data_IF_903178822054
#
_entry.id   IF_903178822054
#
_cell.length_a   1.000
_cell.length_b   1.000
_cell.length_c   1.000
_cell.angle_alpha   90.00
_cell.angle_beta   90.00
_cell.angle_gamma   90.00
#
_symmetry.space_group_name_H-M   'P 1'
#
loop_
_entity.id
_entity.type
_entity.pdbx_description
1 polymer ?
#
# COMPACT_ATOMS: atom_id res chain seq x y z
N UNK A 1 24.77 -45.41 21.19
CA UNK A 1 23.73 -45.39 19.93
C UNK A 1 23.11 -44.23 20.12
N UNK A 2 23.39 -42.78 19.43
CA UNK A 2 23.19 -41.19 19.47
C UNK A 2 21.83 -41.23 18.80
N UNK A 3 20.88 -40.93 19.04
CA UNK A 3 20.12 -40.82 17.91
C UNK A 3 20.17 -38.60 17.20
N UNK A 4 20.68 -39.26 16.14
CA UNK A 4 21.17 -38.65 14.66
C UNK A 4 19.35 -37.58 14.59
N UNK A 5 19.90 -36.48 15.22
CA UNK A 5 18.96 -35.00 14.94
C UNK A 5 18.39 -35.03 13.57
N UNK A 6 17.00 -35.62 13.11
CA UNK A 6 16.19 -34.96 11.96
C UNK A 6 16.56 -33.77 11.85
N UNK A 7 16.71 -33.35 10.82
CA UNK A 7 17.20 -32.07 9.85
C UNK A 7 15.94 -32.13 9.26
N UNK A 8 14.79 -32.26 9.48
CA UNK A 8 13.65 -32.24 8.22
C UNK A 8 14.23 -30.78 7.48
N UNK A 9 14.29 -30.78 6.20
CA UNK A 9 14.62 -30.33 5.69
C UNK A 9 13.50 -29.46 5.45
N UNK A 10 13.10 -28.19 5.77
CA UNK A 10 11.94 -27.43 5.90
C UNK A 10 11.65 -26.45 4.48
N UNK A 11 10.61 -26.88 3.79
CA UNK A 11 10.60 -26.58 2.58
C UNK A 11 9.86 -25.11 2.38
N UNK A 12 10.55 -23.97 2.17
CA UNK A 12 10.49 -22.55 2.40
C UNK A 12 9.60 -22.12 1.29
N UNK A 13 8.20 -21.46 1.26
CA UNK A 13 6.93 -21.67 0.43
C UNK A 13 7.37 -19.85 0.13
N UNK A 14 7.50 -19.17 -1.21
CA UNK A 14 7.34 -18.40 -1.43
C UNK A 14 6.54 -17.65 -1.88
N UNK A 15 6.36 -16.59 -1.24
CA UNK A 15 4.63 -16.06 -1.78
C UNK A 15 4.86 -14.46 -2.35
N UNK A 16 4.61 -14.49 -4.06
CA UNK A 16 4.60 -13.24 -4.38
C UNK A 16 3.97 -12.01 -4.23
N UNK A 17 3.76 -11.13 -3.46
CA UNK A 17 3.30 -9.75 -2.92
C UNK A 17 3.06 -8.80 -3.56
N UNK A 18 2.52 -8.50 -4.51
CA UNK A 18 2.47 -7.36 -5.61
C UNK A 18 1.59 -6.21 -5.02
N UNK A 19 1.92 -4.51 -5.13
CA UNK A 19 1.26 -3.43 -5.17
C UNK A 19 2.60 -2.36 -5.46
N UNK A 20 2.09 -0.94 -5.26
CA UNK A 20 2.77 -0.14 -5.34
C UNK A 20 3.54 0.62 -4.48
N UNK A 21 4.97 -0.51 -3.87
CA UNK A 21 6.17 -0.38 -3.11
C UNK A 21 6.83 0.19 -3.21
N UNK A 22 7.00 0.68 -5.02
CA UNK A 22 8.21 1.42 -4.96
C UNK A 22 8.29 2.67 -5.36
N UNK A 23 7.21 3.60 -4.93
CA UNK A 23 6.57 4.74 -4.31
C UNK A 23 6.43 5.55 -3.46
N UNK A 24 6.60 6.81 -3.77
CA UNK A 24 7.02 7.92 -1.90
C UNK A 24 5.13 7.53 -1.72
N UNK A 25 4.34 6.74 -1.26
CA UNK A 25 3.10 7.16 -0.51
C UNK A 25 3.00 5.70 0.88
N UNK A 26 3.05 6.76 1.81
CA UNK A 26 3.01 6.09 2.97
C UNK A 26 1.86 4.84 2.71
N UNK A 27 0.72 4.91 2.33
CA UNK A 27 -0.23 4.49 2.97
C UNK A 27 0.42 3.00 1.93
N UNK A 28 0.70 2.78 0.80
CA UNK A 28 1.40 1.74 0.03
C UNK A 28 2.15 1.10 0.85
N UNK A 29 2.85 1.92 1.24
CA UNK A 29 4.28 1.51 1.91
C UNK A 29 4.16 0.57 3.20
N UNK A 30 2.96 0.57 3.72
CA UNK A 30 2.00 0.14 4.94
C UNK A 30 1.93 -1.21 4.67
N UNK A 31 1.38 -1.65 3.36
CA UNK A 31 0.72 -3.27 3.03
C UNK A 31 1.94 -4.03 2.99
N UNK A 32 3.05 -3.98 2.57
CA UNK A 32 4.29 -5.25 2.71
C UNK A 32 4.43 -5.18 4.11
N UNK A 33 4.86 -4.16 4.95
CA UNK A 33 5.33 -4.93 6.69
C UNK A 33 3.95 -5.50 7.33
N UNK A 34 2.49 -5.40 6.82
CA UNK A 34 1.17 -5.65 7.15
C UNK A 34 1.27 -7.33 6.88
N UNK A 35 1.26 -7.44 5.54
CA UNK A 35 1.29 -8.97 4.80
C UNK A 35 2.40 -9.80 5.97
N UNK A 36 4.17 -9.41 5.84
CA UNK A 36 4.44 -9.63 7.08
C UNK A 36 4.45 -10.24 8.42
N UNK A 37 3.60 -9.34 8.63
CA UNK A 37 3.74 -9.39 9.97
C UNK A 37 2.53 -10.91 10.15
N UNK A 38 1.36 -10.21 9.45
CA UNK A 38 0.26 -11.51 9.48
C UNK A 38 0.52 -13.00 8.87
N UNK A 39 1.69 -12.92 7.88
CA UNK A 39 2.08 -14.21 7.60
C UNK A 39 3.01 -14.66 8.10
N UNK A 40 3.80 -14.04 9.33
CA UNK A 40 4.74 -14.33 10.11
C UNK A 40 3.52 -15.03 11.46
N UNK A 41 2.66 -14.63 11.87
CA UNK A 41 1.80 -15.44 12.69
C UNK A 41 1.37 -16.57 12.19
N UNK A 42 1.01 -16.16 10.65
CA UNK A 42 0.20 -17.76 10.79
C UNK A 42 1.46 -19.04 10.56
N UNK A 43 2.38 -18.58 9.83
CA UNK A 43 3.70 -18.79 9.53
C UNK A 43 4.00 -19.51 11.18
N UNK A 44 4.13 -19.25 12.06
CA UNK A 44 4.51 -20.24 13.28
C UNK A 44 2.81 -20.52 14.35
N UNK A 45 1.81 -20.56 13.68
CA UNK A 45 0.79 -21.39 14.35
C UNK A 45 0.46 -22.62 13.32
N UNK A 46 0.99 -22.23 11.59
CA UNK A 46 0.89 -23.70 11.08
C UNK A 46 2.10 -24.12 10.96
N UNK A 47 3.24 -23.78 11.53
CA UNK A 47 4.87 -24.30 11.53
C UNK A 47 5.22 -24.40 10.04
N UNK A 48 4.80 -23.29 8.90
CA UNK A 48 5.47 -23.32 7.77
C UNK A 48 6.23 -22.48 7.95
N UNK A 49 7.49 -22.51 6.86
CA UNK A 49 8.57 -21.60 6.44
C UNK A 49 7.83 -20.86 5.50
N UNK A 50 7.77 -19.79 5.58
CA UNK A 50 7.40 -18.68 4.23
C UNK A 50 7.82 -17.34 4.26
N UNK A 51 8.33 -17.02 3.05
CA UNK A 51 9.40 -16.20 2.08
C UNK A 51 8.53 -15.23 1.66
N UNK A 52 8.43 -14.37 1.86
CA UNK A 52 7.65 -13.08 1.19
C UNK A 52 8.36 -12.14 0.41
N UNK A 53 8.03 -12.34 -0.97
CA UNK A 53 8.69 -11.25 -2.00
C UNK A 53 7.74 -10.57 -2.63
N UNK A 54 8.16 -9.21 -2.28
CA UNK A 54 7.15 -8.03 -2.58
C UNK A 54 7.66 -7.54 -3.83
N UNK A 55 6.61 -7.26 -4.72
CA UNK A 55 7.09 -6.79 -6.33
C UNK A 55 5.94 -5.60 -6.57
N UNK A 56 6.77 -5.19 -7.26
CA UNK A 56 6.01 -3.56 -7.87
C UNK A 56 6.63 -3.59 -8.94
N UNK A 57 6.01 -2.71 -9.92
CA UNK A 57 5.98 -2.24 -11.65
C UNK A 57 7.49 -1.72 -11.70
N UNK A 58 8.29 -1.60 -10.97
CA UNK A 58 9.43 -0.85 -11.38
C UNK A 58 10.36 -1.85 -10.33
N UNK A 59 10.29 -1.97 -8.84
CA UNK A 59 11.00 -2.57 -7.96
C UNK A 59 12.08 -1.47 -7.52
N UNK A 60 12.93 -1.77 -6.67
CA UNK A 60 13.93 -1.14 -6.20
C UNK A 60 14.74 -1.73 -4.74
N UNK A 61 15.37 -0.34 -4.12
CA UNK A 61 15.80 -0.62 -3.39
C UNK A 61 14.66 0.26 -2.19
N UNK A 62 14.53 -0.05 -0.73
CA UNK A 62 13.17 0.63 0.42
C UNK A 62 13.59 2.44 -0.40
N UNK A 63 12.25 3.34 -0.39
CA UNK A 63 11.32 4.00 -0.62
C UNK A 63 12.61 4.89 0.64
N UNK A 64 12.17 4.44 1.79
CA UNK A 64 12.52 4.77 3.03
C UNK A 64 13.05 3.63 4.00
N UNK A 65 13.63 3.93 4.97
CA UNK A 65 15.02 3.25 5.91
C UNK A 65 14.13 1.92 6.90
N UNK A 66 12.60 1.83 6.86
CA UNK A 66 12.02 1.23 7.32
C UNK A 66 11.28 0.27 6.34
N UNK A 67 10.94 0.73 5.26
CA UNK A 67 10.16 0.00 4.44
C UNK A 67 11.11 -1.13 3.51
N UNK A 68 10.37 -2.01 3.08
CA UNK A 68 11.14 -3.44 2.19
C UNK A 68 11.52 -3.55 1.06
N UNK A 69 12.43 -4.27 0.64
CA UNK A 69 12.63 -3.57 -1.29
C UNK A 69 11.96 -4.54 -1.84
N UNK A 70 11.97 -4.22 -3.16
CA UNK A 70 10.86 -5.09 -4.44
C UNK A 70 11.38 -5.64 -5.10
N UNK A 71 11.27 -6.42 -6.14
CA UNK A 71 11.80 -6.70 -7.74
C UNK A 71 10.45 -6.02 -8.62
N UNK A 72 10.91 -6.05 -10.03
CA UNK A 72 10.16 -5.78 -10.77
C UNK A 72 9.18 -6.58 -11.05
N UNK A 73 7.93 -6.48 -11.64
CA UNK A 73 7.18 -7.08 -12.23
C UNK A 73 7.47 -8.05 -13.07
N UNK A 74 8.28 -7.67 -14.42
CA UNK A 74 9.24 -8.50 -15.09
C UNK A 74 9.81 -9.44 -14.76
N UNK A 75 11.34 -9.22 -13.55
CA UNK A 75 11.46 -9.76 -12.63
C UNK A 75 10.80 -10.81 -12.10
N UNK A 76 9.70 -10.66 -11.84
CA UNK A 76 8.94 -11.75 -10.92
C UNK A 76 8.50 -12.99 -11.68
N UNK A 77 8.24 -12.66 -12.74
CA UNK A 77 7.49 -13.36 -13.85
C UNK A 77 8.77 -14.75 -14.54
N UNK A 78 9.90 -14.41 -14.03
CA UNK A 78 11.07 -15.05 -14.22
C UNK A 78 11.60 -16.12 -12.92
N UNK A 79 10.79 -15.67 -11.96
CA UNK A 79 10.98 -16.49 -10.43
C UNK A 79 9.83 -17.40 -9.99
N UNK A 80 10.23 -18.50 -9.72
CA UNK A 80 9.18 -19.38 -9.11
C UNK A 80 8.61 -19.34 -8.01
N UNK A 81 7.70 -19.44 -7.41
CA UNK A 81 6.63 -18.94 -6.37
C UNK A 81 5.72 -19.98 -6.07
N UNK A 82 5.33 -20.21 -4.95
CA UNK A 82 4.06 -21.06 -4.32
C UNK A 82 2.73 -20.25 -3.90
N UNK A 83 2.50 -19.00 -4.28
CA UNK A 83 1.62 -18.40 -4.27
C UNK A 83 1.86 -16.86 -4.09
N UNK A 84 0.47 -16.29 -4.83
CA UNK A 84 0.35 -14.81 -5.73
C UNK A 84 -0.37 -13.99 -4.54
N UNK A 85 -0.32 -13.05 -4.17
CA UNK A 85 -1.22 -12.19 -3.19
C UNK A 85 -1.04 -10.76 -4.15
N UNK A 86 -2.33 -10.24 -4.47
CA UNK A 86 -2.64 -9.07 -4.89
C UNK A 86 -2.75 -8.21 -4.09
N UNK A 87 -1.96 -7.02 -3.87
CA UNK A 87 -2.13 -6.21 -2.62
C UNK A 87 -3.44 -5.39 -1.99
N UNK A 88 -3.01 -4.84 -1.29
CA UNK A 88 -4.21 -3.54 -0.67
C UNK A 88 -3.80 -2.17 -1.64
N UNK A 89 -4.90 -1.31 -1.41
CA UNK A 89 -4.90 -0.12 -1.89
C UNK A 89 -5.64 0.11 -3.49
N UNK A 90 -5.60 1.18 -4.11
CA UNK A 90 -6.73 1.28 -5.41
C UNK A 90 -5.32 1.05 -6.59
N UNK A 91 -5.43 -0.36 -6.72
CA UNK A 91 -4.39 -1.12 -7.72
C UNK A 91 -5.35 -1.69 -8.70
N UNK A 92 -6.57 -1.95 -8.04
CA UNK A 92 -6.77 -2.62 -9.96
C UNK A 92 -7.89 -1.55 -10.88
N UNK A 93 -6.99 -1.39 -11.22
CA UNK A 93 -7.03 0.28 -12.43
C UNK A 93 -7.15 -0.44 -14.59
N UNK A 94 -8.35 -0.19 -15.10
CA UNK A 94 -8.42 -0.49 -16.63
C UNK A 94 -7.38 0.58 -16.89
N UNK A 95 -6.90 1.83 -16.04
CA UNK A 95 -6.62 3.20 -17.07
C UNK A 95 -5.02 3.47 -16.88
N UNK A 96 -4.13 3.71 -17.19
CA UNK A 96 -3.15 4.38 -17.53
C UNK A 96 -2.67 4.94 -16.18
N UNK A 97 -1.37 4.83 -15.66
CA UNK A 97 -1.09 5.26 -14.45
C UNK A 97 -0.40 6.82 -14.82
N UNK A 98 -0.62 7.67 -13.64
CA UNK A 98 -0.01 9.32 -13.44
C UNK A 98 0.74 9.45 -12.98
N UNK A 99 1.34 8.12 -11.98
CA UNK A 99 2.22 8.69 -10.97
C UNK A 99 3.76 8.50 -12.02
N UNK A 100 4.80 9.55 -11.27
CA UNK A 100 5.88 10.07 -11.81
C UNK A 100 7.10 9.12 -12.01
N UNK A 101 6.85 8.24 -10.91
CA UNK A 101 8.21 7.32 -11.45
C UNK A 101 7.62 6.24 -12.47
N UNK A 102 5.90 5.76 -12.79
CA UNK A 102 5.79 5.19 -13.51
C UNK A 102 5.68 5.59 -15.54
N UNK A 103 5.89 6.95 -15.00
CA UNK A 103 5.47 7.69 -16.40
C UNK A 103 7.44 7.97 -16.98
N UNK A 104 8.02 8.08 -16.36
CA UNK A 104 9.36 8.10 -16.25
C UNK A 104 10.06 7.13 -16.55
N UNK A 105 9.41 6.11 -16.12
CA UNK A 105 10.31 4.23 -16.75
C UNK A 105 9.65 3.73 -17.89
N UNK A 106 9.37 4.46 -18.80
CA UNK A 106 8.85 4.48 -20.39
C UNK A 106 7.15 4.07 -20.55
N UNK A 107 7.42 2.70 -21.19
CA UNK A 107 5.72 2.26 -21.61
C UNK A 107 4.99 1.91 -20.33
N UNK A 108 5.84 2.18 -18.98
CA UNK A 108 5.74 1.42 -17.90
C UNK A 108 4.11 2.39 -17.19
N UNK A 109 3.99 3.46 -17.72
CA UNK A 109 2.67 4.45 -17.49
C UNK A 109 1.33 3.28 -17.99
N UNK A 110 1.33 2.77 -19.14
CA UNK A 110 0.27 1.79 -19.94
C UNK A 110 0.06 0.48 -18.70
N UNK A 111 1.08 -0.13 -18.60
CA UNK A 111 0.90 -0.96 -17.56
C UNK A 111 1.16 -1.36 -16.66
N UNK A 112 1.72 -0.27 -16.18
CA UNK A 112 2.22 -0.53 -14.38
C UNK A 112 0.98 -1.49 -12.87
N UNK A 113 -0.37 -0.91 -13.63
CA UNK A 113 -1.41 -1.06 -12.65
C UNK A 113 -2.15 -2.67 -13.21
N UNK A 114 -1.96 -2.17 -14.25
CA UNK A 114 -2.66 -3.61 -14.99
C UNK A 114 -1.13 -5.02 -14.89
N UNK A 115 -0.20 -5.13 -14.73
CA UNK A 115 0.92 -5.98 -13.99
C UNK A 115 0.46 -6.46 -12.93
N UNK A 116 0.40 -5.79 -12.01
CA UNK A 116 -0.29 -6.16 -10.38
C UNK A 116 -1.48 -7.15 -10.44
N UNK A 117 -2.40 -6.70 -11.01
CA UNK A 117 -3.41 -7.67 -10.92
C UNK A 117 -3.61 -8.77 -11.96
N UNK A 118 -3.74 -8.16 -13.32
CA UNK A 118 -3.68 -9.11 -14.29
C UNK A 118 -2.11 -10.01 -14.77
N UNK A 119 -1.28 -8.93 -14.50
CA UNK A 119 0.56 -10.06 -14.24
C UNK A 119 0.47 -11.00 -13.69
N UNK A 120 0.16 -10.70 -12.18
CA UNK A 120 0.02 -11.28 -11.43
C UNK A 120 -0.84 -12.88 -11.10
N UNK A 121 -1.89 -12.46 -11.58
CA UNK A 121 -2.90 -13.60 -12.39
C UNK A 121 -2.50 -14.36 -13.02
N UNK A 122 -1.87 -13.90 -14.62
CA UNK A 122 -0.94 -14.27 -15.48
C UNK A 122 0.01 -15.05 -15.21
N UNK A 123 0.65 -14.84 -14.00
CA UNK A 123 1.73 -15.93 -13.25
C UNK A 123 0.88 -16.58 -12.35
N UNK A 124 0.38 -16.92 -11.96
CA UNK A 124 -0.25 -17.62 -11.07
C UNK A 124 -0.93 -18.54 -11.95
N UNK A 125 -1.49 -18.75 -13.01
CA UNK A 125 -2.22 -19.50 -13.99
C UNK A 125 -0.70 -20.24 -14.75
N UNK A 126 -0.21 -19.64 -15.29
CA UNK A 126 1.32 -20.10 -15.58
C UNK A 126 2.00 -21.30 -14.94
N UNK A 127 1.67 -20.93 -13.59
CA UNK A 127 2.90 -21.43 -12.18
C UNK A 127 1.87 -22.60 -11.94
N UNK A 128 0.57 -22.18 -12.20
CA UNK A 128 -0.50 -23.13 -11.46
C UNK A 128 -0.95 -23.68 -10.21
N UNK A 129 -0.19 -22.08 -9.28
CA UNK A 129 -0.51 -21.74 -7.84
C UNK A 129 -1.78 -21.07 -7.41
N UNK A 130 -1.85 -21.05 -6.28
CA UNK A 130 -3.06 -19.69 -5.81
C UNK A 130 -2.84 -18.82 -5.96
N UNK A 131 -3.92 -17.91 -6.34
CA UNK A 131 -3.59 -16.39 -6.21
C UNK A 131 -5.06 -16.04 -5.27
N UNK A 132 -4.61 -15.23 -4.64
CA UNK A 132 -5.54 -14.22 -3.37
C UNK A 132 -6.03 -12.65 -3.59
N UNK A 133 -7.14 -12.28 -3.49
CA UNK A 133 -6.64 -10.79 -3.70
C UNK A 133 -7.43 -10.54 -2.08
N UNK A 134 -6.23 -9.40 -1.84
CA UNK A 134 -6.21 -9.28 -0.02
C UNK A 134 -6.59 -7.82 -0.16
N UNK A 135 -8.25 -7.58 -0.45
CA UNK A 135 -8.63 -6.22 -0.42
C UNK A 135 -8.22 -5.43 -1.26
N UNK A 136 -8.26 -5.38 -2.62
CA UNK A 136 -7.63 -4.24 -3.39
C UNK A 136 -8.69 -3.28 -3.29
N UNK A 137 -8.61 -2.20 -3.90
CA UNK A 137 -9.47 -1.32 -3.99
C UNK A 137 -9.80 -1.15 -5.75
N UNK A 138 -11.13 -0.63 -6.06
CA UNK A 138 -11.55 -0.88 -7.38
C UNK A 138 -11.70 0.90 -7.77
N UNK A 139 -11.13 1.42 -8.28
CA UNK A 139 -11.60 2.93 -8.22
C UNK A 139 -12.59 3.47 -8.98
N UNK A 140 -12.81 3.00 -10.09
CA UNK A 140 -13.74 3.34 -10.94
C UNK A 140 -13.89 2.09 -11.65
N UNK A 141 -14.97 2.41 -12.62
CA UNK A 141 -16.02 1.01 -13.64
C UNK A 141 -14.81 1.04 -14.89
N UNK A 142 -14.88 -0.31 -15.34
CA UNK A 142 -13.71 -0.49 -16.50
C UNK A 142 -14.73 -0.07 -17.50
N UNK A 143 -13.73 0.18 -19.17
CA UNK A 143 -14.09 0.02 -20.48
C UNK A 143 -14.22 -1.66 -20.84
N UNK A 144 -14.93 -1.77 -22.07
CA UNK A 144 -15.05 -3.19 -22.25
C UNK A 144 -14.36 -4.33 -22.77
N UNK A 145 -12.99 -3.44 -22.90
CA UNK A 145 -11.70 -4.99 -23.18
C UNK A 145 -11.46 -5.27 -21.60
N UNK A 146 -11.13 -3.97 -21.08
CA UNK A 146 -10.72 -3.81 -19.58
C UNK A 146 -11.50 -4.98 -18.50
N UNK A 147 -12.78 -4.74 -18.97
CA UNK A 147 -14.23 -5.48 -18.40
C UNK A 147 -13.86 -7.01 -18.56
N UNK A 148 -13.41 -7.57 -19.87
CA UNK A 148 -14.12 -8.63 -20.06
C UNK A 148 -11.88 -9.77 -19.71
N UNK A 149 -11.55 -8.69 -19.17
CA UNK A 149 -9.80 -9.10 -18.49
C UNK A 149 -9.90 -9.00 -17.06
N UNK A 150 -10.78 -8.07 -16.38
CA UNK A 150 -11.24 -8.09 -15.13
C UNK A 150 -11.77 -9.18 -14.39
N UNK A 151 -12.96 -9.72 -15.35
CA UNK A 151 -13.50 -10.80 -15.08
C UNK A 151 -12.91 -12.01 -15.15
N UNK A 152 -12.16 -12.26 -16.35
CA UNK A 152 -11.17 -13.18 -16.60
C UNK A 152 -10.52 -13.39 -15.13
N UNK A 153 -9.33 -12.06 -14.64
CA UNK A 153 -8.67 -12.16 -13.73
C UNK A 153 -9.33 -12.60 -12.34
N UNK A 154 -10.54 -12.07 -12.35
CA UNK A 154 -11.30 -11.75 -10.73
C UNK A 154 -11.37 -13.38 -10.84
N UNK A 155 -12.13 -14.41 -12.32
CA UNK A 155 -12.27 -15.87 -12.09
C UNK A 155 -11.13 -16.83 -11.40
N UNK A 156 -10.21 -16.33 -11.63
CA UNK A 156 -8.96 -17.00 -11.28
C UNK A 156 -8.68 -17.16 -9.75
N UNK A 157 -8.94 -16.24 -8.96
CA UNK A 157 -8.89 -16.04 -7.57
C UNK A 157 -9.40 -17.12 -6.74
N UNK A 158 -8.39 -17.87 -6.22
CA UNK A 158 -8.63 -18.68 -4.92
C UNK A 158 -9.40 -18.29 -4.11
N UNK A 159 -9.16 -16.77 -3.62
CA UNK A 159 -9.99 -16.01 -2.56
C UNK A 159 -9.81 -14.72 -3.20
N UNK A 160 -11.10 -14.02 -3.49
CA UNK A 160 -10.84 -12.76 -3.75
C UNK A 160 -11.89 -12.07 -2.49
N UNK A 161 -11.00 -10.65 -2.57
CA UNK A 161 -11.58 -9.60 -1.15
C UNK A 161 -11.28 -8.83 -1.89
N UNK A 162 -12.52 -7.73 -1.68
CA UNK A 162 -12.10 -5.81 -2.01
C UNK A 162 -12.35 -5.01 -0.77
N UNK A 163 -11.79 -4.09 -0.49
CA UNK A 163 -11.86 -3.17 0.54
C UNK A 163 -13.17 -1.95 1.12
N UNK A 164 -14.32 -2.23 -0.13
CA UNK A 164 -15.27 -1.41 0.00
C UNK A 164 -16.17 -2.02 -0.94
N UNK A 165 -17.88 -1.56 -1.08
CA UNK A 165 -18.99 -2.24 -1.65
C UNK A 165 -19.07 -1.64 -2.86
N UNK A 166 -17.94 -0.63 -3.23
CA UNK A 166 -18.19 0.40 -4.19
C UNK A 166 -17.16 -0.42 -5.15
N UNK A 167 -15.90 -0.90 -4.85
CA UNK A 167 -14.94 -1.65 -5.38
C UNK A 167 -15.53 -2.92 -5.75
N UNK A 168 -16.66 -3.74 -4.73
CA UNK A 168 -17.49 -4.96 -5.13
C UNK A 168 -18.54 -4.90 -6.57
N UNK A 169 -18.85 -3.40 -6.35
CA UNK A 169 -20.19 -3.18 -7.80
C UNK A 169 -19.84 -3.31 -8.96
N UNK A 170 -18.30 -2.87 -8.73
CA UNK A 170 -17.43 -2.63 -10.00
C UNK A 170 -16.92 -3.67 -10.43
N UNK A 171 -16.69 -5.10 -10.02
CA UNK A 171 -16.42 -5.96 -10.33
C UNK A 171 -17.69 -7.08 -10.56
N UNK A 172 -18.65 -6.88 -9.89
CA UNK A 172 -20.18 -7.14 -10.48
C UNK A 172 -20.51 -6.90 -12.01
N UNK A 173 -19.80 -5.71 -12.09
CA UNK A 173 -20.43 -4.67 -13.20
C UNK A 173 -19.67 -5.58 -14.33
N UNK A 174 -18.44 -6.50 -14.38
CA UNK A 174 -17.83 -7.01 -15.64
C UNK A 174 -18.51 -8.08 -15.83
N UNK A 175 -19.28 -8.95 -15.27
CA UNK A 175 -20.21 -9.61 -15.17
C UNK A 175 -19.57 -10.80 -14.23
N UNK A 176 -18.95 -10.41 -13.24
CA UNK A 176 -18.54 -11.58 -12.48
C UNK A 176 -19.80 -12.15 -11.48
N UNK A 177 -19.73 -13.30 -10.66
CA UNK A 177 -21.14 -14.02 -10.29
C UNK A 177 -20.39 -14.82 -9.08
N UNK A 178 -18.80 -14.51 -8.58
CA UNK A 178 -18.56 -15.89 -7.86
C UNK A 178 -18.51 -14.67 -6.49
N UNK A 179 -18.22 -15.23 -5.07
CA UNK A 179 -17.61 -14.64 -3.71
C UNK A 179 -16.70 -13.96 -4.02
N UNK A 180 -17.41 -12.75 -3.31
CA UNK A 180 -16.25 -11.56 -3.29
C UNK A 180 -16.69 -11.41 -1.85
N UNK A 181 -16.01 -10.94 -1.11
CA UNK A 181 -15.76 -10.98 0.61
C UNK A 181 -15.20 -9.44 0.36
N UNK A 182 -16.27 -8.47 1.08
CA UNK A 182 -15.85 -7.37 1.44
C UNK A 182 -15.39 -7.43 2.93
N UNK A 183 -14.31 -6.78 2.70
CA UNK A 183 -13.73 -6.55 4.14
C UNK A 183 -12.86 -4.75 4.22
N UNK A 184 -12.39 -4.20 5.58
CA UNK A 184 -11.98 -2.67 5.34
C UNK A 184 -10.81 -2.79 4.61
N UNK A 185 -10.52 -1.61 4.36
CA UNK A 185 -8.89 -1.29 4.04
C UNK A 185 -7.74 -2.28 4.80
N UNK A 186 -6.59 -3.15 4.54
CA UNK A 186 -6.06 -3.39 5.61
C UNK A 186 -4.82 -2.96 6.08
N UNK A 187 -4.83 -1.74 5.70
CA UNK A 187 -3.92 -0.56 6.28
C UNK A 187 -4.71 0.06 7.24
N UNK A 188 -5.87 -0.40 8.01
CA UNK A 188 -6.72 -0.66 9.50
C UNK A 188 -5.94 -1.20 10.76
N UNK A 189 -5.10 -2.10 10.28
CA UNK A 189 -4.18 -3.18 11.43
C UNK A 189 -3.17 -2.47 11.24
N UNK A 190 -2.78 -1.37 11.28
CA UNK A 190 -1.28 -0.74 11.47
C UNK A 190 -1.19 -0.85 12.89
N UNK A 191 -2.01 -1.15 13.81
CA UNK A 191 -1.60 -1.13 15.36
C UNK A 191 -1.07 -2.06 15.70
N UNK A 192 -0.95 -3.09 14.75
CA UNK A 192 -0.24 -4.33 14.34
C UNK A 192 1.49 -4.38 14.21
N UNK A 193 2.03 -2.95 13.77
CA UNK A 193 3.12 -2.54 13.28
C UNK A 193 4.27 -2.17 14.60
N UNK A 194 3.79 -1.26 14.84
CA UNK A 194 4.56 -1.21 16.45
C UNK A 194 3.53 -0.49 17.87
N UNK A 195 4.48 -1.25 18.73
CA UNK A 195 3.51 -0.81 20.00
C UNK A 195 3.13 0.34 20.24
N UNK A 196 2.65 0.84 21.39
CA UNK A 196 2.44 2.18 21.76
C UNK A 196 3.81 2.61 22.25
N UNK A 197 4.87 1.85 22.85
CA UNK A 197 5.99 2.54 23.02
C UNK A 197 6.87 2.84 22.51
N UNK A 198 6.87 2.53 21.26
CA UNK A 198 7.70 3.09 19.71
C UNK A 198 6.99 3.74 19.33
N UNK A 199 5.94 4.08 19.31
CA UNK A 199 5.36 5.09 18.91
C UNK A 199 5.38 6.50 19.76
N UNK A 200 5.71 5.99 21.40
CA UNK A 200 5.52 7.28 21.67
C UNK A 200 7.48 7.73 21.77
N UNK A 201 8.09 6.56 21.24
CA UNK A 201 9.46 7.05 21.25
C UNK A 201 10.07 8.14 20.22
N UNK A 202 9.54 7.36 19.11
CA UNK A 202 9.51 7.79 17.66
C UNK A 202 9.18 9.56 17.63
N UNK A 203 7.29 9.46 18.27
CA UNK A 203 6.89 10.99 18.95
C UNK A 203 8.37 11.96 19.04
N UNK A 204 8.82 11.12 20.29
CA UNK A 204 9.35 12.25 20.70
C UNK A 204 10.56 12.30 20.08
N UNK A 205 11.27 11.68 19.19
CA UNK A 205 12.81 11.27 18.23
C UNK A 205 12.12 12.74 17.32
N UNK A 206 10.25 12.58 16.70
CA UNK A 206 10.52 13.68 15.43
C UNK A 206 10.34 14.83 15.71
N UNK A 207 10.08 14.91 16.77
CA UNK A 207 9.44 16.46 17.55
C UNK A 207 11.07 16.97 17.99
N UNK A 208 11.83 16.34 18.48
CA UNK A 208 13.29 16.78 18.96
C UNK A 208 14.00 16.69 17.95
N UNK A 209 14.67 16.50 17.18
CA UNK A 209 15.21 16.43 15.87
C UNK A 209 14.49 17.15 14.76
N UNK A 210 13.47 18.09 15.11
CA UNK A 210 13.05 19.61 14.73
C UNK A 210 13.41 20.64 15.77
N UNK A 211 14.16 20.58 16.90
CA UNK A 211 14.23 21.82 17.94
C UNK A 211 12.90 21.35 19.01
N UNK A 212 12.00 20.88 18.79
CA UNK A 212 10.98 21.12 19.38
C UNK A 212 10.14 20.06 20.73
N UNK A 213 9.33 20.67 21.43
CA UNK A 213 9.50 19.67 22.81
C UNK A 213 8.06 19.01 22.16
N UNK A 214 7.90 17.41 22.11
CA UNK A 214 6.23 16.81 21.80
C UNK A 214 5.03 17.89 22.17
N UNK A 215 4.14 18.40 21.21
CA UNK A 215 3.42 19.00 21.62
C UNK A 215 2.51 18.25 22.71
N UNK A 216 1.33 19.19 23.73
CA UNK A 216 1.30 18.79 24.58
C UNK A 216 -0.36 18.04 24.03
N UNK A 217 -0.74 18.94 23.44
CA UNK A 217 -2.46 19.20 22.00
C UNK A 217 -2.06 18.98 20.71
N UNK A 218 -1.93 18.05 19.99
CA UNK A 218 -1.32 17.85 18.74
C UNK A 218 -2.89 18.00 17.60
N UNK A 219 -3.10 18.56 16.46
CA UNK A 219 -3.72 17.98 15.55
C UNK A 219 -3.11 17.27 14.15
N UNK A 220 -3.23 16.20 13.72
CA UNK A 220 -2.12 16.07 12.55
C UNK A 220 -3.32 15.91 11.27
N UNK A 221 -2.55 17.05 10.53
CA UNK A 221 -3.22 17.27 8.79
C UNK A 221 -2.47 16.79 7.66
N UNK A 222 -2.88 15.92 7.23
CA UNK A 222 -2.71 15.85 5.68
C UNK A 222 -3.52 16.60 4.62
N UNK A 223 -2.85 17.18 3.30
CA UNK A 223 -3.29 17.82 2.31
C UNK A 223 -2.69 17.18 1.40
N UNK A 224 -3.94 16.87 0.50
CA UNK A 224 -2.96 16.71 -1.34
C UNK A 224 -3.74 17.83 -2.00
N UNK A 225 -3.60 18.21 -3.02
CA UNK A 225 -3.78 19.45 -3.94
C UNK A 225 -4.86 18.81 -4.65
N UNK A 226 -5.34 17.75 -5.45
CA UNK A 226 -6.18 17.06 -5.79
C UNK A 226 -7.44 17.32 -5.44
N UNK A 227 -7.58 17.61 -3.96
CA UNK A 227 -8.70 17.77 -3.26
C UNK A 227 -9.51 18.95 -3.15
N UNK A 228 -8.28 20.01 -3.03
CA UNK A 228 -8.07 21.41 -2.29
C UNK A 228 -9.40 22.26 -3.66
N UNK A 229 -9.59 22.98 -2.86
CA UNK A 229 -10.87 24.24 -3.72
C UNK A 229 -10.62 25.34 -3.15
N UNK A 230 -9.78 25.61 -1.83
CA UNK A 230 -9.20 26.70 -1.68
C UNK A 230 -7.86 27.26 -1.87
N UNK A 231 -7.54 28.67 -2.21
CA UNK A 231 -6.17 28.93 -1.99
C UNK A 231 -5.15 28.82 -0.76
N UNK A 232 -3.84 28.47 -1.41
CA UNK A 232 -3.31 28.17 0.42
C UNK A 232 -3.18 28.73 1.47
N UNK A 233 -3.39 30.50 1.19
CA UNK A 233 -3.54 31.27 2.43
C UNK A 233 -4.62 30.94 2.95
N UNK A 234 -5.62 30.97 2.28
CA UNK A 234 -6.82 30.69 3.02
C UNK A 234 -6.86 29.42 3.84
N UNK A 235 -6.44 28.66 3.21
CA UNK A 235 -5.78 27.33 4.00
C UNK A 235 -4.99 27.31 5.31
N UNK A 236 -4.30 27.95 5.23
CA UNK A 236 -3.20 28.26 6.23
C UNK A 236 -4.13 29.39 7.16
N UNK A 237 -4.82 30.52 6.74
CA UNK A 237 -5.68 30.76 7.92
C UNK A 237 -6.79 30.18 8.74
N UNK A 238 -7.62 29.53 8.32
CA UNK A 238 -8.28 28.70 8.65
C UNK A 238 -7.89 27.85 9.34
N UNK A 239 -6.52 26.92 9.37
CA UNK A 239 -5.56 26.38 10.05
C UNK A 239 -5.12 27.13 10.94
N UNK A 240 -4.95 28.22 11.07
CA UNK A 240 -4.33 29.30 12.10
C UNK A 240 -5.37 29.29 13.26
N UNK A 241 -6.53 29.85 12.72
CA UNK A 241 -7.75 29.98 13.73
C UNK A 241 -8.38 28.82 14.19
N UNK A 242 -8.48 27.54 13.65
CA UNK A 242 -8.48 26.24 14.61
C UNK A 242 -7.45 26.10 15.57
N UNK A 243 -6.07 25.95 15.18
CA UNK A 243 -4.97 25.50 16.49
C UNK A 243 -5.40 26.82 17.32
N UNK A 244 -5.29 27.96 17.29
CA UNK A 244 -5.49 29.23 18.06
C UNK A 244 -7.09 28.40 19.11
N UNK A 245 -7.91 28.73 18.22
CA UNK A 245 -9.26 28.09 19.15
C UNK A 245 -9.42 26.89 19.86
N UNK A 246 -8.21 25.64 19.27
CA UNK A 246 -8.40 24.33 20.11
C UNK A 246 -7.13 24.36 21.00
N UNK A 247 -5.83 25.62 21.40
CA UNK A 247 -5.09 25.40 21.72
C UNK A 247 -4.28 24.04 21.42
N UNK A 248 -4.01 23.96 20.17
CA UNK A 248 -3.31 22.70 19.50
C UNK A 248 -2.71 23.27 18.72
N UNK A 249 -1.49 22.78 18.09
CA UNK A 249 -0.41 22.24 17.53
C UNK A 249 -0.62 21.63 15.91
N UNK A 250 -0.53 22.30 14.83
CA UNK A 250 -0.87 21.12 13.66
C UNK A 250 0.33 20.78 13.47
N UNK A 251 0.08 19.51 13.15
CA UNK A 251 1.23 18.58 12.81
C UNK A 251 0.96 18.30 11.11
N UNK A 252 1.70 19.08 10.12
CA UNK A 252 1.49 19.18 8.83
C UNK A 252 2.32 17.94 8.35
N UNK A 253 1.46 16.78 7.64
CA UNK A 253 2.00 15.39 7.24
C UNK A 253 1.75 15.24 6.01
N UNK A 254 3.08 15.24 4.86
CA UNK A 254 2.94 14.58 3.89
C UNK A 254 2.90 12.90 3.97
N UNK A 255 1.65 12.66 3.00
CA UNK A 255 1.99 10.97 2.81
C UNK A 255 1.94 10.38 1.33
N UNK A 256 1.92 11.06 0.74
CA UNK A 256 2.02 10.77 -0.46
C UNK A 256 2.97 11.76 -0.91
N UNK A 257 4.28 12.38 -0.67
CA UNK A 257 5.62 13.25 -1.44
C UNK A 257 5.42 12.37 -3.48
N UNK A 258 5.02 11.20 -3.89
CA UNK A 258 5.03 11.07 -4.97
C UNK A 258 4.03 12.16 -5.74
N UNK A 259 2.97 12.72 -4.93
CA UNK A 259 2.10 13.75 -5.35
C UNK A 259 2.45 14.97 -4.96
N UNK A 260 3.49 15.39 -4.78
CA UNK A 260 4.17 16.69 -4.00
C UNK A 260 3.11 16.99 -2.76
N UNK A 261 3.08 16.04 -1.95
CA UNK A 261 2.42 16.82 -0.43
C UNK A 261 3.42 17.26 0.54
N UNK A 262 4.21 16.83 -0.14
CA UNK A 262 5.04 17.81 1.06
C UNK A 262 5.42 19.20 0.53
N UNK A 263 5.47 19.32 -0.88
CA UNK A 263 6.07 20.90 -1.20
C UNK A 263 4.30 22.19 -0.70
N UNK A 264 2.97 21.18 -1.08
CA UNK A 264 1.98 21.80 -0.66
C UNK A 264 1.69 21.78 1.01
N UNK A 265 2.14 21.33 1.55
CA UNK A 265 2.76 20.96 3.45
C UNK A 265 3.21 22.24 3.48
N UNK A 266 4.44 22.23 3.00
CA UNK A 266 5.24 23.21 3.15
C UNK A 266 4.93 24.86 2.89
N UNK A 267 4.11 24.91 2.08
CA UNK A 267 3.73 26.16 1.08
C UNK A 267 2.63 26.70 2.13
N UNK A 268 1.98 25.90 2.97
CA UNK A 268 0.80 25.99 3.97
C UNK A 268 1.82 26.42 5.18
N UNK A 269 2.14 25.69 5.42
CA UNK A 269 3.21 25.56 6.77
C UNK A 269 3.92 27.46 6.89
N UNK A 270 4.83 28.06 5.62
CA UNK A 270 5.22 28.95 6.04
C UNK A 270 3.89 30.13 5.46
N UNK A 271 3.06 29.90 5.13
CA UNK A 271 1.66 30.94 5.42
C UNK A 271 0.81 30.91 6.76
N UNK A 272 1.23 29.96 7.06
CA UNK A 272 0.58 30.07 8.76
C UNK A 272 1.64 30.86 9.92
N UNK A 273 0.74 31.72 10.69
CA UNK A 273 1.14 32.18 12.00
C UNK A 273 1.19 31.48 13.08
N UNK A 274 0.68 31.00 13.33
CA UNK A 274 0.95 29.21 14.20
C UNK A 274 2.42 28.82 13.42
N UNK A 275 3.17 27.81 14.81
CA UNK A 275 4.10 27.06 14.48
C UNK A 275 4.06 25.68 14.47
N UNK A 276 3.37 25.45 13.06
CA UNK A 276 2.93 24.17 12.83
C UNK A 276 4.61 23.26 12.22
#
# INVERSE_FOLDING_TARGET
MTPLAGHTDRTIHRIAHFGTFDVENYGDLLFPLLVERRLDGAANDTGLDIEVVHVSPVGGEPVWGDCVPTISTEEAMTRPFDGVIVGGGHIIHGQACDVEPYVSAGDRRLFAYADLWLGSTLLADELGIPIVWNAPGVPGPFGAATSELAFWAASQADYLSVRDQRSCDFLERTGYRGEIAIGPDTALEVDLLWSPEELRNATKEAFSNRGHAPAERAIAIHMNSRYLRSGIREIASLLDDFCMKKGSTAILMALGPCHEDDVLQRQVGRMMKTNP
#
